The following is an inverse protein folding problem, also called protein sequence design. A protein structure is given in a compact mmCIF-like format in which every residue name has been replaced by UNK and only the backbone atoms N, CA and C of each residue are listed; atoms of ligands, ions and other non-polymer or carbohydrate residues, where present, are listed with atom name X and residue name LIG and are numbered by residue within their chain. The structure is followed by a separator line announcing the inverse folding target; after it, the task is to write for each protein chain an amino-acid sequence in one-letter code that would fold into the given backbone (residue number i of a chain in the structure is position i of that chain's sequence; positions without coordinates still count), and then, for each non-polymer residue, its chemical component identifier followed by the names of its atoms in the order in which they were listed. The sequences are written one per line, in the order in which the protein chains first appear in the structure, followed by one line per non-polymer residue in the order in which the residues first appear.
data_IF_337428009474
#
_entry.id   IF_337428009474
#
_cell.length_a   1.000
_cell.length_b   1.000
_cell.length_c   1.000
_cell.angle_alpha   90.00
_cell.angle_beta   90.00
_cell.angle_gamma   90.00
#
_symmetry.space_group_name_H-M   'P 1'
#
loop_
_entity.id
_entity.type
_entity.pdbx_description
1 polymer ?
#
# COMPACT_ATOMS: atom_id res chain seq x y z
N UNK A 1 -30.15 35.25 -44.55
CA UNK A 1 -28.56 34.44 -44.44
C UNK A 1 -29.01 34.02 -43.14
N UNK A 2 -29.72 32.30 -43.29
CA UNK A 2 -30.20 31.75 -42.59
C UNK A 2 -28.74 31.93 -41.24
N UNK A 3 -29.61 31.81 -40.15
CA UNK A 3 -29.02 31.21 -38.79
C UNK A 3 -27.79 29.99 -38.65
N UNK A 4 -28.12 28.91 -39.74
CA UNK A 4 -27.72 28.01 -39.99
C UNK A 4 -26.15 27.93 -40.49
N UNK A 5 -26.11 29.18 -41.69
CA UNK A 5 -24.98 29.52 -42.06
C UNK A 5 -23.86 29.88 -41.17
N UNK A 6 -24.55 30.50 -39.91
CA UNK A 6 -23.52 31.45 -38.94
C UNK A 6 -22.54 30.12 -38.69
N UNK A 7 -24.04 29.16 -38.33
CA UNK A 7 -23.38 28.28 -37.73
C UNK A 7 -22.42 26.67 -38.05
N UNK A 8 -22.27 26.67 -39.61
CA UNK A 8 -21.37 25.97 -40.06
C UNK A 8 -20.30 26.99 -40.14
N UNK A 9 -20.14 28.32 -40.45
CA UNK A 9 -19.03 29.01 -40.13
C UNK A 9 -18.38 28.65 -38.73
N UNK A 10 -18.82 28.31 -37.59
CA UNK A 10 -18.20 28.64 -36.39
C UNK A 10 -18.19 27.13 -36.16
N UNK A 11 -18.43 26.05 -37.15
CA UNK A 11 -18.12 24.94 -36.88
C UNK A 11 -16.65 24.39 -37.05
N UNK A 12 -16.21 25.34 -37.16
CA UNK A 12 -14.61 25.11 -37.42
C UNK A 12 -14.03 25.56 -36.22
N UNK A 13 -13.07 24.76 -35.80
CA UNK A 13 -12.35 24.79 -33.93
C UNK A 13 -11.60 25.93 -34.26
N UNK A 14 -12.11 26.88 -33.70
CA UNK A 14 -11.47 27.98 -33.71
C UNK A 14 -10.04 27.74 -32.67
N UNK A 15 -9.08 28.67 -32.80
CA UNK A 15 -7.58 28.62 -31.93
C UNK A 15 -8.71 28.94 -30.44
N UNK A 16 -9.33 29.93 -30.16
CA UNK A 16 -9.93 30.43 -29.07
C UNK A 16 -11.12 29.00 -28.45
N UNK A 17 -11.89 28.49 -29.35
CA UNK A 17 -12.59 27.58 -28.78
C UNK A 17 -11.83 25.87 -28.38
N UNK A 18 -10.73 25.92 -28.89
CA UNK A 18 -9.79 24.75 -28.56
C UNK A 18 -9.14 25.26 -27.49
N UNK A 19 -8.94 26.79 -27.10
CA UNK A 19 -8.03 26.88 -25.73
C UNK A 19 -9.27 26.75 -24.44
N UNK A 20 -10.56 27.68 -24.82
CA UNK A 20 -11.30 27.14 -23.82
C UNK A 20 -11.79 25.71 -23.34
N UNK A 21 -11.66 24.98 -24.17
CA UNK A 21 -11.87 23.70 -23.86
C UNK A 21 -10.99 22.83 -23.58
N UNK A 22 -9.88 23.08 -23.54
CA UNK A 22 -8.34 22.77 -22.55
C UNK A 22 -8.64 23.11 -21.46
N UNK A 23 -8.72 24.38 -21.45
CA UNK A 23 -8.93 24.96 -20.13
C UNK A 23 -9.47 24.40 -19.09
N UNK A 24 -11.07 24.14 -19.43
CA UNK A 24 -12.12 23.33 -18.77
C UNK A 24 -11.58 21.99 -18.76
N UNK A 25 -10.98 21.50 -19.69
CA UNK A 25 -10.34 19.41 -19.13
C UNK A 25 -9.76 19.81 -18.43
N UNK A 26 -8.85 20.64 -17.79
CA UNK A 26 -7.59 21.19 -17.69
C UNK A 26 -8.21 21.37 -16.16
N UNK A 27 -9.20 21.69 -15.70
CA UNK A 27 -9.68 22.24 -14.49
C UNK A 27 -10.28 20.86 -13.58
N UNK A 28 -10.92 20.55 -14.82
CA UNK A 28 -11.49 19.01 -14.39
C UNK A 28 -10.70 18.07 -14.46
N UNK A 29 -9.18 17.97 -14.80
CA UNK A 29 -8.26 16.90 -14.33
C UNK A 29 -7.16 17.36 -13.00
N UNK A 30 -7.37 18.17 -12.53
CA UNK A 30 -6.73 18.94 -11.50
C UNK A 30 -7.26 18.20 -9.97
N UNK A 31 -8.41 18.01 -9.90
CA UNK A 31 -9.06 17.41 -8.47
C UNK A 31 -8.33 15.83 -8.50
N UNK A 32 -8.95 15.00 -9.55
CA UNK A 32 -8.34 13.50 -9.77
C UNK A 32 -6.76 13.51 -9.31
N UNK A 33 -5.78 14.51 -9.38
CA UNK A 33 -4.55 14.43 -9.67
C UNK A 33 -4.02 14.25 -8.58
N UNK A 34 -4.88 15.46 -7.85
CA UNK A 34 -4.78 15.98 -6.06
C UNK A 34 -4.86 14.35 -5.53
N UNK A 35 -6.11 13.63 -5.95
CA UNK A 35 -6.34 12.48 -5.39
C UNK A 35 -5.22 11.26 -5.05
N UNK A 36 -4.79 11.10 -6.75
CA UNK A 36 -3.77 10.47 -6.96
C UNK A 36 -2.51 10.62 -6.41
N UNK A 37 -2.30 11.98 -5.98
CA UNK A 37 -1.09 12.50 -5.89
C UNK A 37 -0.99 11.99 -4.62
N UNK A 38 -1.95 12.03 -3.01
CA UNK A 38 -1.69 11.33 -2.24
C UNK A 38 -1.76 9.90 -2.14
N UNK A 39 -2.49 9.36 -2.50
CA UNK A 39 -1.85 7.68 -2.44
C UNK A 39 0.05 6.89 -3.18
N UNK A 40 0.39 8.38 -3.61
CA UNK A 40 1.83 7.95 -4.08
C UNK A 40 2.95 8.98 -3.35
N UNK A 41 2.27 9.76 -2.78
CA UNK A 41 3.16 10.54 -1.53
C UNK A 41 2.67 10.14 0.22
N UNK A 42 1.45 9.34 0.30
CA UNK A 42 1.29 8.83 1.44
C UNK A 42 2.66 8.14 1.65
N UNK A 43 3.42 8.58 2.96
CA UNK A 43 4.10 7.46 3.35
C UNK A 43 3.86 6.21 3.77
N UNK A 44 4.50 5.02 3.42
CA UNK A 44 3.88 4.06 3.51
C UNK A 44 4.31 3.09 4.93
N UNK A 45 3.79 3.17 6.07
CA UNK A 45 4.18 3.02 7.35
C UNK A 45 4.87 1.57 7.24
N UNK A 46 5.24 1.51 8.36
CA UNK A 46 6.20 0.24 8.92
C UNK A 46 5.01 -0.92 9.36
N UNK A 47 5.40 -2.02 8.65
CA UNK A 47 3.78 -3.03 9.01
C UNK A 47 4.98 -4.96 9.05
N UNK A 48 4.38 -5.17 9.90
CA UNK A 48 5.03 -6.08 9.72
C UNK A 48 3.38 -7.60 10.21
N UNK A 49 3.83 -8.42 9.56
CA UNK A 49 2.62 -9.70 10.56
C UNK A 49 2.61 -10.09 12.12
N UNK A 50 0.95 -9.88 12.43
CA UNK A 50 1.04 -10.54 13.55
C UNK A 50 1.42 -11.18 14.16
N UNK A 51 1.72 -11.15 15.70
CA UNK A 51 2.42 -12.41 15.92
C UNK A 51 1.15 -13.26 16.24
N UNK A 52 2.03 -14.68 15.67
CA UNK A 52 0.59 -15.67 15.59
C UNK A 52 0.68 -16.18 17.65
N UNK A 53 1.35 -15.94 18.74
CA UNK A 53 1.31 -16.24 19.99
C UNK A 53 0.51 -15.08 20.35
N UNK A 54 -0.02 -13.91 20.23
CA UNK A 54 -0.45 -12.76 20.85
C UNK A 54 -1.68 -12.42 19.92
N UNK A 55 -2.71 -13.07 20.52
CA UNK A 55 -4.08 -13.21 20.11
C UNK A 55 -4.77 -11.87 20.15
N UNK A 56 -4.37 -10.88 21.17
CA UNK A 56 -5.58 -9.74 21.68
C UNK A 56 -4.85 -8.50 21.24
N UNK A 57 -3.66 -7.81 21.96
CA UNK A 57 -3.01 -6.56 22.12
C UNK A 57 -1.36 -6.75 21.36
N UNK A 58 -1.17 -7.04 20.03
CA UNK A 58 -0.35 -6.81 19.37
C UNK A 58 -0.09 -5.52 18.88
N UNK A 59 0.96 -4.76 19.27
CA UNK A 59 1.39 -3.25 19.23
C UNK A 59 2.36 -3.30 18.47
N UNK A 60 2.61 -2.06 16.88
CA UNK A 60 4.21 -1.89 16.65
C UNK A 60 5.02 -1.02 17.29
N UNK A 61 5.59 -1.62 18.95
CA UNK A 61 6.54 -1.29 19.32
C UNK A 61 7.68 -1.42 19.04
N UNK A 62 8.91 -1.43 19.48
CA UNK A 62 10.29 -1.23 19.06
C UNK A 62 10.59 -2.75 19.88
N UNK A 63 10.21 -3.07 21.48
CA UNK A 63 10.47 -4.16 21.75
C UNK A 63 9.54 -5.66 21.46
N UNK A 64 8.42 -5.19 21.04
CA UNK A 64 7.58 -6.10 20.20
C UNK A 64 7.94 -6.20 19.12
N UNK A 65 8.54 -5.75 18.43
CA UNK A 65 9.31 -6.18 16.45
C UNK A 65 10.53 -6.33 16.92
N UNK A 66 11.65 -6.73 17.83
CA UNK A 66 12.36 -7.38 18.37
C UNK A 66 12.26 -8.58 18.52
N UNK A 67 11.48 -8.69 19.54
CA UNK A 67 11.11 -10.38 19.80
C UNK A 67 10.41 -11.44 18.71
N UNK A 68 9.48 -10.22 17.90
CA UNK A 68 8.84 -11.13 16.36
C UNK A 68 10.22 -11.25 15.86
N UNK A 69 11.08 -10.29 15.33
CA UNK A 69 12.31 -10.83 14.41
C UNK A 69 13.16 -11.86 14.77
N UNK A 70 13.17 -11.99 16.39
CA UNK A 70 14.04 -13.14 16.84
C UNK A 70 13.44 -14.55 16.54
N UNK A 71 11.97 -14.33 16.49
CA UNK A 71 10.96 -15.83 16.78
C UNK A 71 10.68 -16.08 15.62
N UNK A 72 10.21 -15.05 14.76
CA UNK A 72 9.33 -15.51 13.91
C UNK A 72 9.95 -15.07 12.16
N UNK A 73 11.07 -14.19 11.94
CA UNK A 73 11.73 -13.80 11.27
C UNK A 73 12.40 -15.01 10.10
N UNK A 74 11.87 -15.09 8.71
CA UNK A 74 12.44 -16.22 7.99
C UNK A 74 13.70 -15.81 7.41
N UNK A 75 14.75 -16.57 7.53
CA UNK A 75 15.97 -16.41 7.03
C UNK A 75 16.21 -17.14 5.43
N UNK A 76 17.09 -15.96 5.13
CA UNK A 76 17.29 -16.20 3.53
C UNK A 76 17.36 -17.12 2.98
N UNK A 77 17.72 -18.44 3.27
CA UNK A 77 17.72 -20.24 2.89
C UNK A 77 16.61 -20.34 2.79
N UNK A 78 15.65 -19.81 4.08
CA UNK A 78 14.14 -20.39 4.01
C UNK A 78 13.42 -19.75 2.76
N UNK A 79 13.44 -18.68 2.66
CA UNK A 79 12.90 -17.68 1.81
C UNK A 79 13.23 -18.10 0.29
N UNK A 80 14.52 -18.93 -0.06
CA UNK A 80 15.31 -18.88 -1.55
C UNK A 80 14.91 -20.12 -1.86
N UNK A 81 14.33 -21.00 -0.67
CA UNK A 81 13.64 -22.51 -1.04
C UNK A 81 12.68 -22.71 -1.44
N UNK A 82 11.75 -21.89 -0.67
CA UNK A 82 10.58 -21.53 -0.89
C UNK A 82 9.86 -20.83 -1.87
N UNK A 83 10.22 -19.95 -2.04
CA UNK A 83 9.95 -19.23 -3.41
C UNK A 83 11.10 -18.50 -4.16
N UNK A 84 11.65 -19.24 -5.60
CA UNK A 84 12.87 -18.38 -6.38
C UNK A 84 12.36 -17.01 -7.07
N UNK A 85 11.44 -16.27 -6.45
CA UNK A 85 10.87 -14.56 -7.56
C UNK A 85 10.55 -13.53 -6.52
N UNK A 86 11.23 -13.50 -5.53
CA UNK A 86 10.63 -12.99 -4.30
C UNK A 86 11.85 -12.22 -3.53
N UNK A 87 11.66 -10.51 -3.30
CA UNK A 87 12.81 -9.84 -2.71
C UNK A 87 13.06 -10.78 -1.36
N UNK A 88 14.08 -10.61 -1.16
CA UNK A 88 14.19 -10.99 0.81
C UNK A 88 13.94 -9.96 1.65
N UNK A 89 13.33 -8.96 1.09
CA UNK A 89 12.43 -8.11 1.89
C UNK A 89 11.07 -8.26 1.76
N UNK A 90 10.48 -8.39 0.89
CA UNK A 90 9.35 -8.88 0.24
C UNK A 90 9.01 -10.61 1.33
N UNK A 91 9.69 -11.50 1.32
CA UNK A 91 9.62 -12.78 1.77
C UNK A 91 9.23 -12.07 3.03
N UNK A 92 10.66 -11.16 3.96
CA UNK A 92 10.29 -11.24 5.37
C UNK A 92 8.93 -10.53 5.55
N UNK A 93 8.11 -9.85 4.71
CA UNK A 93 6.97 -8.93 4.69
C UNK A 93 5.51 -9.74 4.42
N UNK A 94 5.89 -10.81 3.82
CA UNK A 94 4.59 -11.61 3.43
C UNK A 94 4.57 -12.89 4.21
N UNK A 95 5.61 -13.14 5.20
CA UNK A 95 6.18 -14.60 5.18
C UNK A 95 6.35 -14.79 6.73
N UNK A 96 5.93 -15.79 7.89
CA UNK A 96 6.42 -16.09 8.91
C UNK A 96 7.22 -17.66 9.12
N UNK A 97 7.97 -17.66 9.62
CA UNK A 97 8.51 -18.87 10.18
C UNK A 97 7.54 -19.15 11.19
N UNK A 98 6.79 -20.72 11.04
CA UNK A 98 6.31 -21.19 12.16
C UNK A 98 6.49 -22.65 12.68
N UNK A 99 6.97 -22.78 13.53
CA UNK A 99 8.04 -23.76 14.64
C UNK A 99 6.31 -24.42 15.19
N UNK A 100 6.01 -25.25 14.41
CA UNK A 100 5.32 -26.80 14.62
C UNK A 100 6.10 -27.42 16.00
N UNK A 101 5.89 -27.46 17.11
CA UNK A 101 6.77 -28.34 17.98
C UNK A 101 5.99 -29.29 18.17
N UNK A 102 6.28 -30.38 17.02
CA UNK A 102 6.20 -31.63 17.17
C UNK A 102 7.62 -32.20 17.47
N UNK A 103 7.52 -33.25 18.52
CA UNK A 103 8.70 -33.68 19.93
C UNK A 103 9.74 -34.12 18.90
N UNK A 104 9.88 -34.84 17.66
CA UNK A 104 11.07 -35.14 17.08
C UNK A 104 11.42 -34.59 15.81
N UNK A 105 11.25 -33.46 15.42
CA UNK A 105 11.83 -32.57 14.42
C UNK A 105 11.09 -31.05 14.38
N UNK A 106 11.91 -30.20 14.28
CA UNK A 106 11.68 -28.91 13.84
C UNK A 106 11.87 -28.98 12.04
N UNK A 107 10.23 -28.89 12.18
CA UNK A 107 9.78 -29.04 10.73
C UNK A 107 9.54 -27.23 10.20
N UNK A 108 10.77 -26.42 9.91
CA UNK A 108 10.07 -24.76 9.59
C UNK A 108 9.66 -24.91 8.72
N UNK A 109 8.25 -24.61 8.79
CA UNK A 109 7.45 -24.40 7.50
C UNK A 109 7.38 -23.03 7.34
N UNK A 110 7.55 -22.30 6.24
CA UNK A 110 7.24 -21.05 6.05
C UNK A 110 5.31 -20.63 5.93
N UNK A 111 4.90 -20.27 6.86
CA UNK A 111 3.00 -19.70 7.09
C UNK A 111 3.29 -17.87 6.13
N UNK A 112 2.28 -18.37 5.37
CA UNK A 112 1.31 -16.81 5.09
C UNK A 112 1.25 -16.10 6.12
N UNK A 113 1.28 -14.55 5.78
CA UNK A 113 0.78 -13.86 7.41
C UNK A 113 -0.87 -13.79 6.61
N UNK A 114 -1.69 -13.83 7.95
CA UNK A 114 -3.14 -13.83 7.91
C UNK A 114 -3.54 -12.36 8.39
N UNK A 115 -2.89 -11.63 9.17
CA UNK A 115 -2.85 -10.10 9.95
C UNK A 115 -1.84 -9.66 9.68
N UNK A 116 -1.65 -7.94 9.78
CA UNK A 116 -0.64 -7.34 9.43
C UNK A 116 -0.72 -6.26 11.19
N UNK A 117 -0.02 -5.75 11.61
CA UNK A 117 0.33 -4.53 12.65
C UNK A 117 1.35 -3.50 11.71
N UNK A 118 0.71 -2.68 11.76
CA UNK A 118 0.98 -1.41 11.31
C UNK A 118 1.76 -0.62 12.44
N UNK A 119 2.67 0.50 12.17
CA UNK A 119 3.14 1.68 12.74
C UNK A 119 2.41 2.74 13.01
N UNK A 120 1.21 3.06 13.73
CA UNK A 120 0.59 4.37 13.90
C UNK A 120 1.28 5.14 14.37
N UNK A 121 2.50 5.27 14.63
CA UNK A 121 3.36 6.64 15.10
C UNK A 121 3.19 7.77 14.08
N UNK A 122 2.88 7.24 12.96
CA UNK A 122 3.02 8.59 11.97
C UNK A 122 1.66 9.20 11.58
N UNK A 123 0.41 8.00 12.12
CA UNK A 123 -1.01 8.14 11.80
C UNK A 123 -1.41 9.11 12.84
N UNK A 124 -1.09 9.45 14.46
CA UNK A 124 -1.29 9.98 15.46
C UNK A 124 -1.80 11.71 14.86
N UNK A 125 -0.56 12.15 14.38
CA UNK A 125 -0.58 13.31 13.39
C UNK A 125 -1.65 13.52 12.29
N UNK A 126 -1.99 12.86 11.67
CA UNK A 126 -2.82 12.84 10.33
C UNK A 126 -4.15 12.76 10.70
N UNK A 127 -5.04 13.63 10.07
CA UNK A 127 -6.42 13.99 10.03
C UNK A 127 -7.24 12.82 9.97
N UNK A 128 -6.83 11.04 9.53
CA UNK A 128 -7.48 10.23 9.32
C UNK A 128 -7.79 9.31 10.30
N UNK A 129 -7.07 9.41 11.93
CA UNK A 129 -7.49 8.76 12.79
C UNK A 129 -8.60 9.41 13.59
N UNK A 130 -9.11 10.88 13.35
CA UNK A 130 -10.29 11.15 13.86
C UNK A 130 -12.13 10.71 13.72
N UNK A 131 -11.80 10.28 12.90
CA UNK A 131 -13.06 9.12 12.52
C UNK A 131 -13.63 8.33 12.34
N UNK A 132 -12.92 7.49 14.00
CA UNK A 132 -13.21 6.04 14.35
C UNK A 132 -13.98 6.05 15.88
#
# INVERSE_FOLDING_TARGET
MKFDDFLILINDWGRFQKVKYTIICLTYMLPPIMVYTYSFTAATPNFRCRNPSQWLNDSYSKTSNSIFNEKYRPTNEECLSNKKSISLKECQRCFIRSTTFNNQSMDDTLQSCQSYVFDRQYYKDTLIEEVH
#
